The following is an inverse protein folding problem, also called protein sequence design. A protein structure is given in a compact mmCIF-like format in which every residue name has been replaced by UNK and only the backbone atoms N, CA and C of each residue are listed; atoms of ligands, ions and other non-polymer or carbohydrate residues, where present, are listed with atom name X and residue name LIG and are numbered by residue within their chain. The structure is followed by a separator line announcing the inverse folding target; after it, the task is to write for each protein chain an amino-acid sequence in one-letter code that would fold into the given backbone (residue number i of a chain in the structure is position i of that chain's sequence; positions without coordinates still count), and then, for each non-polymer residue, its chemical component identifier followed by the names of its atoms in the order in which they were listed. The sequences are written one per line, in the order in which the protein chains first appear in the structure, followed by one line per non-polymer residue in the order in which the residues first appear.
data_IF_478189316104
#
_entry.id   IF_478189316104
#
_cell.length_a   1.000
_cell.length_b   1.000
_cell.length_c   1.000
_cell.angle_alpha   90.00
_cell.angle_beta   90.00
_cell.angle_gamma   90.00
#
_symmetry.space_group_name_H-M   'P 1'
#
loop_
_entity.id
_entity.type
_entity.pdbx_description
1 polymer ?
#
# COMPACT_ATOMS: atom_id res chain seq x y z
N UNK A 1 -8.26 -37.29 -11.89
CA UNK A 1 -9.08 -38.09 -11.06
C UNK A 1 -8.37 -39.29 -10.76
N UNK A 2 -7.11 -39.95 -11.24
CA UNK A 2 -6.48 -41.49 -11.16
C UNK A 2 -5.26 -41.01 -10.29
N UNK A 3 -4.51 -39.28 -10.27
CA UNK A 3 -3.73 -39.00 -9.37
C UNK A 3 -4.26 -38.96 -7.73
N UNK A 4 -5.54 -38.37 -7.91
CA UNK A 4 -6.08 -37.98 -6.69
C UNK A 4 -6.59 -39.15 -5.62
N UNK A 5 -7.19 -40.18 -6.77
CA UNK A 5 -7.49 -41.50 -6.07
C UNK A 5 -6.10 -42.52 -5.84
N UNK A 6 -5.40 -42.57 -6.30
CA UNK A 6 -4.05 -43.09 -5.87
C UNK A 6 -3.52 -42.37 -4.34
N UNK A 7 -3.69 -41.32 -4.82
CA UNK A 7 -3.24 -39.97 -3.18
C UNK A 7 -3.98 -40.39 -2.24
N UNK A 8 -5.48 -40.45 -2.41
CA UNK A 8 -6.47 -40.72 -1.37
C UNK A 8 -6.43 -42.44 -0.93
N UNK A 9 -5.57 -43.40 -1.75
CA UNK A 9 -5.19 -44.61 -1.45
C UNK A 9 -3.77 -45.30 -0.66
N UNK A 10 -2.90 -44.19 -0.79
CA UNK A 10 -1.99 -43.62 0.05
C UNK A 10 -2.09 -42.96 0.99
N UNK A 11 -2.71 -42.37 1.32
CA UNK A 11 -3.31 -41.86 2.82
C UNK A 11 -4.33 -42.54 3.61
N UNK A 12 -5.14 -43.44 2.67
CA UNK A 12 -6.08 -44.38 3.54
C UNK A 12 -5.41 -45.39 4.63
N UNK A 13 -4.16 -46.21 4.54
CA UNK A 13 -4.16 -46.76 5.51
C UNK A 13 -3.19 -45.91 6.93
N UNK A 14 -2.64 -44.58 6.15
CA UNK A 14 -2.00 -43.70 7.54
C UNK A 14 -3.67 -42.83 8.61
N UNK A 15 -4.69 -42.69 7.57
CA UNK A 15 -5.39 -41.98 8.33
C UNK A 15 -6.50 -42.75 8.89
N UNK A 16 -6.52 -44.08 8.60
CA UNK A 16 -6.94 -45.33 9.11
C UNK A 16 -6.72 -45.10 10.54
N UNK A 17 -5.14 -45.58 10.09
CA UNK A 17 -4.20 -45.72 11.63
C UNK A 17 -4.75 -44.79 12.74
N UNK A 18 -4.21 -43.48 12.53
CA UNK A 18 -4.58 -42.22 12.87
C UNK A 18 -6.19 -42.53 13.31
N UNK A 19 -6.72 -42.71 12.39
CA UNK A 19 -8.23 -42.52 13.12
C UNK A 19 -9.05 -43.71 14.34
N UNK A 20 -7.98 -44.79 13.73
CA UNK A 20 -8.19 -45.92 15.25
C UNK A 20 -7.72 -45.21 16.40
N UNK A 21 -6.28 -44.92 16.39
CA UNK A 21 -5.65 -44.70 17.63
C UNK A 21 -6.71 -43.14 18.14
N UNK A 22 -7.14 -42.54 17.48
CA UNK A 22 -7.88 -41.03 18.13
C UNK A 22 -8.72 -41.48 18.94
N UNK A 23 -9.78 -42.82 18.54
CA UNK A 23 -10.77 -43.74 19.01
C UNK A 23 -10.12 -44.31 20.31
N UNK A 24 -8.74 -45.33 20.48
CA UNK A 24 -8.52 -46.57 21.34
C UNK A 24 -7.60 -45.84 22.01
N UNK A 25 -6.82 -44.64 21.78
CA UNK A 25 -5.60 -44.26 22.56
C UNK A 25 -5.64 -43.88 23.37
N UNK A 26 -4.83 -43.61 24.94
CA UNK A 26 -5.43 -42.47 26.04
C UNK A 26 -4.77 -40.84 25.15
N UNK A 27 -5.15 -40.31 26.01
CA UNK A 27 -4.71 -38.63 25.48
C UNK A 27 -3.41 -38.40 25.07
N UNK A 28 -2.36 -38.79 25.83
CA UNK A 28 -0.92 -38.23 26.18
C UNK A 28 -0.28 -38.91 24.37
N UNK A 29 -1.22 -40.13 24.04
CA UNK A 29 -0.50 -40.76 22.61
C UNK A 29 -1.37 -40.79 22.10
N UNK A 30 -2.53 -39.73 21.92
CA UNK A 30 -3.68 -40.08 21.07
C UNK A 30 -3.60 -39.41 20.03
N UNK A 31 -3.22 -39.04 18.74
CA UNK A 31 -3.39 -38.34 17.87
C UNK A 31 -4.23 -36.81 18.06
N UNK A 32 -5.26 -37.43 18.39
CA UNK A 32 -6.46 -36.14 18.19
C UNK A 32 -6.16 -34.97 19.42
N UNK A 33 -4.21 -35.02 20.51
CA UNK A 33 -3.72 -34.18 21.19
C UNK A 33 -3.52 -33.33 20.06
N UNK A 34 -3.27 -33.51 19.00
CA UNK A 34 -2.91 -32.68 17.49
C UNK A 34 -3.74 -31.24 17.29
N UNK A 35 -5.28 -31.86 17.64
CA UNK A 35 -6.08 -30.71 17.59
C UNK A 35 -6.23 -29.67 18.25
N UNK A 36 -5.90 -29.98 20.31
CA UNK A 36 -6.27 -29.49 20.86
C UNK A 36 -4.87 -28.60 20.98
N UNK A 37 -3.74 -28.87 20.43
CA UNK A 37 -2.64 -28.04 20.23
C UNK A 37 -2.79 -26.98 19.20
N UNK A 38 -3.32 -27.50 17.76
CA UNK A 38 -4.45 -26.84 16.97
C UNK A 38 -4.73 -25.33 17.56
N UNK A 39 -5.64 -25.72 18.45
CA UNK A 39 -7.01 -24.87 19.04
C UNK A 39 -5.96 -24.05 19.81
N UNK A 40 -4.94 -24.10 20.59
CA UNK A 40 -4.09 -23.51 21.66
C UNK A 40 -3.47 -22.35 21.04
N UNK A 41 -2.97 -23.25 19.86
CA UNK A 41 -1.28 -22.51 18.84
C UNK A 41 -1.79 -22.27 18.02
N UNK A 42 -1.99 -20.98 17.10
CA UNK A 42 -2.06 -21.20 15.78
C UNK A 42 -0.81 -22.11 14.95
N UNK A 43 -1.08 -22.65 13.40
CA UNK A 43 -0.33 -22.87 13.00
C UNK A 43 0.94 -22.33 12.44
N UNK A 44 0.78 -21.07 12.04
CA UNK A 44 1.94 -20.13 11.93
C UNK A 44 2.79 -20.13 13.47
N UNK A 45 1.95 -19.71 14.87
CA UNK A 45 2.89 -19.82 15.82
C UNK A 45 3.55 -20.87 15.52
N UNK A 46 3.08 -22.49 15.88
CA UNK A 46 3.92 -23.24 15.71
C UNK A 46 5.17 -23.64 14.84
N UNK A 47 4.78 -22.68 13.74
CA UNK A 47 5.68 -22.82 12.46
C UNK A 47 7.00 -21.93 12.90
N UNK A 48 6.66 -21.11 13.51
CA UNK A 48 7.72 -20.09 13.85
C UNK A 48 8.06 -20.57 15.19
N UNK A 49 7.93 -21.16 16.09
CA UNK A 49 8.47 -21.40 17.06
C UNK A 49 9.56 -22.70 16.34
N UNK A 50 9.24 -23.23 15.54
CA UNK A 50 10.62 -24.87 15.25
C UNK A 50 11.45 -23.42 14.23
N UNK A 51 11.04 -23.02 13.75
CA UNK A 51 12.06 -22.09 12.91
C UNK A 51 13.08 -21.26 13.56
N UNK A 52 12.47 -20.51 14.50
CA UNK A 52 12.95 -19.82 16.16
C UNK A 52 13.97 -21.01 16.59
N UNK A 53 14.09 -22.12 16.97
CA UNK A 53 14.27 -23.48 17.59
C UNK A 53 15.13 -23.67 16.77
N UNK A 54 15.23 -24.17 15.36
CA UNK A 54 16.22 -24.26 14.78
C UNK A 54 17.61 -23.34 14.38
N UNK A 55 17.60 -22.25 13.81
CA UNK A 55 18.27 -21.15 13.70
C UNK A 55 18.67 -20.24 14.87
N UNK A 56 18.14 -20.45 15.94
CA UNK A 56 18.30 -19.58 17.63
C UNK A 56 18.38 -18.24 16.72
N UNK A 57 18.33 -17.42 15.62
CA UNK A 57 18.64 -15.95 15.70
C UNK A 57 16.40 -15.31 14.83
N UNK A 58 16.53 -14.13 15.23
CA UNK A 58 15.28 -13.46 14.81
C UNK A 58 15.00 -13.76 13.77
N UNK A 59 13.56 -14.15 12.97
CA UNK A 59 12.53 -14.39 12.17
C UNK A 59 12.56 -13.77 11.36
N UNK A 60 13.23 -13.37 9.66
CA UNK A 60 12.88 -12.25 8.59
C UNK A 60 11.09 -13.06 7.66
N UNK A 61 10.24 -11.88 7.76
CA UNK A 61 8.85 -12.65 6.75
C UNK A 61 8.97 -11.61 5.85
N UNK A 62 8.64 -11.96 4.08
CA UNK A 62 8.23 -11.20 3.22
C UNK A 62 6.82 -10.91 3.46
N UNK A 63 6.59 -10.03 2.69
CA UNK A 63 5.35 -9.21 2.28
C UNK A 63 4.07 -8.83 3.29
N UNK A 64 5.25 -8.30 4.30
CA UNK A 64 4.04 -7.67 6.01
C UNK A 64 3.45 -8.81 6.18
N UNK A 65 2.81 -7.92 7.02
CA UNK A 65 1.89 -8.35 8.41
C UNK A 65 0.45 -9.35 7.55
N UNK A 66 0.13 -10.05 7.71
CA UNK A 66 -1.49 -11.04 7.34
C UNK A 66 -2.09 -10.77 8.22
N UNK A 67 -2.07 -9.56 8.94
CA UNK A 67 -3.40 -8.80 10.24
C UNK A 67 -3.70 -7.69 9.73
N UNK A 68 -4.64 -7.57 9.01
CA UNK A 68 -5.38 -6.76 8.65
C UNK A 68 -6.49 -6.04 9.40
N UNK A 69 -6.03 -4.42 10.03
CA UNK A 69 -6.99 -3.89 11.27
C UNK A 69 -7.77 -3.18 10.82
N UNK A 70 -7.52 -2.35 9.41
CA UNK A 70 -8.07 -1.24 8.87
C UNK A 70 -9.69 -2.02 8.05
N UNK A 71 -10.49 -1.59 8.62
CA UNK A 71 -11.89 -2.15 8.71
C UNK A 71 -12.61 -1.81 7.51
N UNK A 72 -11.96 -1.64 6.11
CA UNK A 72 -12.43 -1.40 4.88
C UNK A 72 -13.95 -1.41 4.32
N UNK A 73 -14.15 -3.27 4.58
CA UNK A 73 -15.43 -3.79 4.59
C UNK A 73 -16.65 -2.79 4.82
N UNK A 74 -16.82 -2.19 6.24
CA UNK A 74 -17.40 -2.18 7.32
C UNK A 74 -17.75 -0.80 6.41
N UNK A 75 -17.29 0.37 5.64
CA UNK A 75 -17.58 1.09 4.94
C UNK A 75 -18.53 1.24 3.31
N UNK A 76 -19.46 1.14 3.54
CA UNK A 76 -20.27 1.40 2.18
C UNK A 76 -20.51 2.89 1.71
N UNK A 77 -20.13 2.79 -0.17
CA UNK A 77 -20.27 3.69 -0.77
C UNK A 77 -21.99 4.28 -1.18
N UNK A 78 -22.71 4.96 -0.90
CA UNK A 78 -23.89 5.63 -0.87
C UNK A 78 -24.55 5.89 -2.47
N UNK A 79 -25.25 4.70 -2.74
CA UNK A 79 -25.81 5.34 -4.35
C UNK A 79 -27.03 6.06 -4.51
N UNK A 80 -26.83 6.70 -5.37
CA UNK A 80 -27.63 7.97 -5.29
C UNK A 80 -28.96 7.75 -6.51
N UNK A 81 -30.06 8.02 -6.44
CA UNK A 81 -30.67 7.39 -7.96
C UNK A 81 -31.90 8.41 -8.34
N UNK A 82 -32.59 9.03 -7.22
CA UNK A 82 -33.74 9.86 -7.45
C UNK A 82 -33.69 11.48 -6.96
N UNK A 83 -32.97 11.44 -5.96
CA UNK A 83 -33.20 13.16 -5.46
C UNK A 83 -31.53 13.51 -5.90
N UNK A 84 -30.76 12.72 -6.50
CA UNK A 84 -29.90 13.23 -7.29
C UNK A 84 -29.63 12.11 -8.31
N UNK A 85 -30.01 12.77 -9.62
CA UNK A 85 -29.78 11.60 -10.56
C UNK A 85 -27.94 10.92 -10.79
N UNK A 86 -27.72 9.81 -11.44
CA UNK A 86 -26.64 9.17 -11.95
C UNK A 86 -26.03 9.73 -12.80
N UNK A 87 -24.93 10.28 -13.02
CA UNK A 87 -24.11 10.43 -13.91
C UNK A 87 -24.54 9.53 -15.22
N UNK A 88 -24.62 10.28 -16.51
CA UNK A 88 -25.09 9.07 -17.59
C UNK A 88 -24.16 8.17 -17.97
N UNK A 89 -22.98 8.91 -18.18
CA UNK A 89 -21.39 8.09 -18.78
C UNK A 89 -20.62 8.11 -17.68
N UNK A 90 -20.33 7.31 -17.31
CA UNK A 90 -19.02 6.38 -16.29
C UNK A 90 -18.05 7.01 -17.35
N UNK A 91 -17.79 6.36 -18.47
CA UNK A 91 -16.72 6.70 -19.30
C UNK A 91 -16.10 7.82 -19.05
N UNK A 92 -16.91 8.95 -19.07
CA UNK A 92 -16.34 10.55 -18.51
C UNK A 92 -16.39 10.94 -17.43
N UNK A 93 -16.40 9.83 -16.08
CA UNK A 93 -15.92 10.18 -15.33
C UNK A 93 -14.35 10.51 -14.70
N UNK A 94 -13.80 11.61 -14.34
CA UNK A 94 -12.49 12.51 -14.31
C UNK A 94 -11.90 11.52 -13.59
N UNK A 95 -10.47 11.03 -14.20
CA UNK A 95 -9.64 10.03 -13.29
C UNK A 95 -8.32 10.77 -12.83
N UNK A 96 -7.95 11.71 -13.61
CA UNK A 96 -6.75 12.41 -13.42
C UNK A 96 -6.76 13.26 -11.27
N UNK A 97 -5.00 13.03 -11.34
CA UNK A 97 -5.03 13.40 -9.98
C UNK A 97 -3.63 13.72 -9.98
N UNK A 98 -3.32 15.04 -9.29
CA UNK A 98 -1.97 16.32 -9.04
C UNK A 98 -1.70 16.04 -7.87
N UNK A 99 -0.26 15.71 -8.09
CA UNK A 99 0.33 15.92 -6.99
C UNK A 99 1.39 17.23 -6.53
N UNK A 100 1.27 17.80 -5.30
CA UNK A 100 1.95 18.86 -5.71
C UNK A 100 1.66 19.95 -7.04
N UNK A 101 0.48 20.32 -6.96
CA UNK A 101 0.03 20.99 -7.70
C UNK A 101 0.33 22.84 -7.67
N UNK A 102 1.82 23.61 -6.33
CA UNK A 102 2.19 24.11 -6.06
C UNK A 102 3.47 24.01 -6.51
N UNK A 103 4.32 22.79 -6.88
CA UNK A 103 5.12 22.69 -7.86
C UNK A 103 5.35 23.41 -8.59
N UNK A 104 6.73 23.77 -9.46
CA UNK A 104 6.79 24.21 -10.84
C UNK A 104 6.15 23.33 -12.03
N UNK A 105 6.70 22.14 -11.34
CA UNK A 105 6.62 20.62 -12.51
C UNK A 105 5.55 19.93 -11.70
N UNK A 106 4.39 20.36 -11.44
CA UNK A 106 3.86 19.50 -10.35
C UNK A 106 3.43 18.02 -11.28
N UNK A 107 3.44 16.87 -10.24
CA UNK A 107 3.03 15.03 -10.82
C UNK A 107 1.78 15.16 -11.45
N UNK A 108 1.62 15.18 -12.51
CA UNK A 108 0.21 15.05 -13.22
C UNK A 108 -0.04 13.25 -13.71
N UNK A 109 -1.42 12.71 -13.20
CA UNK A 109 -1.18 11.42 -12.97
C UNK A 109 -2.89 11.05 -14.01
N UNK A 110 -3.35 9.95 -14.55
CA UNK A 110 -4.13 9.75 -15.34
C UNK A 110 -5.24 8.83 -14.43
N UNK A 111 -4.70 8.55 -13.02
CA UNK A 111 -5.06 7.52 -12.55
C UNK A 111 -4.63 7.95 -10.76
N UNK A 112 -5.68 7.71 -9.60
CA UNK A 112 -5.36 7.81 -8.52
C UNK A 112 -4.84 6.75 -7.69
N UNK A 113 -4.12 6.03 -8.69
CA UNK A 113 -3.55 4.96 -7.88
C UNK A 113 -2.03 4.88 -8.32
N UNK A 114 -0.74 4.78 -7.16
CA UNK A 114 0.72 4.68 -7.87
C UNK A 114 1.23 3.63 -7.30
N UNK A 115 2.44 3.40 -7.90
CA UNK A 115 3.24 2.27 -7.05
C UNK A 115 4.11 3.01 -6.06
N UNK A 116 3.78 2.32 -4.84
CA UNK A 116 4.74 2.27 -4.06
C UNK A 116 6.11 2.03 -3.86
N UNK A 117 7.04 2.93 -3.19
CA UNK A 117 8.50 2.50 -3.32
C UNK A 117 9.23 0.86 -2.76
N UNK A 118 9.54 0.41 -3.75
CA UNK A 118 10.39 -0.91 -3.70
C UNK A 118 11.46 -0.54 -4.21
N UNK A 119 12.61 -1.08 -3.28
CA UNK A 119 14.04 -0.83 -3.55
C UNK A 119 14.34 -2.07 -4.33
N UNK A 120 15.39 -1.60 -5.33
CA UNK A 120 16.01 -2.49 -6.33
C UNK A 120 17.09 -3.04 -5.37
N UNK A 121 17.28 -4.25 -5.53
CA UNK A 121 18.46 -5.02 -4.31
C UNK A 121 18.30 -4.72 -3.23
N UNK A 122 17.51 -4.26 -2.38
CA UNK A 122 17.21 -4.74 -0.99
C UNK A 122 15.88 -5.15 -1.04
N UNK A 123 15.21 -5.02 -2.25
CA UNK A 123 13.37 -5.80 -2.29
C UNK A 123 13.75 -6.39 -3.62
N UNK A 124 13.43 -6.04 -4.23
CA UNK A 124 13.19 -6.36 -6.14
C UNK A 124 14.39 -6.46 -6.73
N UNK A 125 14.08 -7.21 -7.91
CA UNK A 125 14.86 -7.79 -9.18
C UNK A 125 14.87 -6.67 -9.88
N UNK A 126 15.98 -6.12 -10.66
CA UNK A 126 16.08 -5.08 -11.32
C UNK A 126 15.03 -5.18 -12.36
N UNK A 127 14.77 -6.33 -13.34
CA UNK A 127 14.02 -6.97 -13.97
C UNK A 127 12.03 -6.34 -13.53
N UNK A 128 11.79 -6.63 -12.12
CA UNK A 128 10.78 -6.80 -11.53
C UNK A 128 10.84 -4.48 -11.32
N UNK A 129 11.45 -4.41 -11.29
CA UNK A 129 11.47 -2.58 -11.02
C UNK A 129 11.31 -1.87 -12.39
N UNK A 130 11.96 -2.58 -13.35
CA UNK A 130 11.25 -2.32 -15.03
C UNK A 130 10.08 -2.54 -15.23
N UNK A 131 9.48 -3.70 -15.13
CA UNK A 131 8.16 -4.26 -15.29
C UNK A 131 7.29 -3.08 -14.72
N UNK A 132 7.15 -2.88 -13.07
CA UNK A 132 6.60 -1.70 -12.13
C UNK A 132 6.56 -0.89 -13.22
N UNK A 133 7.88 -0.27 -13.69
CA UNK A 133 7.62 1.08 -14.18
C UNK A 133 7.38 1.22 -15.47
N UNK A 134 7.60 0.29 -16.32
CA UNK A 134 6.69 -0.10 -17.45
C UNK A 134 5.09 0.25 -17.73
N UNK A 135 4.69 -0.86 -16.98
CA UNK A 135 3.45 -0.91 -16.32
C UNK A 135 2.63 0.42 -15.59
N UNK A 136 2.87 1.25 -14.82
CA UNK A 136 2.83 2.08 -14.18
C UNK A 136 2.82 3.44 -16.04
N UNK A 137 3.65 3.10 -16.32
CA UNK A 137 3.85 4.27 -17.96
C UNK A 137 2.89 3.82 -18.72
N UNK A 138 2.30 2.62 -19.01
CA UNK A 138 0.76 2.27 -19.67
C UNK A 138 -0.15 2.80 -19.16
N UNK A 139 -0.24 2.91 -17.85
CA UNK A 139 -1.44 3.20 -17.36
C UNK A 139 -1.21 4.56 -16.96
N UNK A 140 -0.30 5.18 -17.48
CA UNK A 140 -0.14 7.03 -17.19
C UNK A 140 0.03 7.14 -15.54
N UNK A 141 0.56 6.27 -14.96
CA UNK A 141 0.34 6.70 -13.30
C UNK A 141 2.06 6.85 -12.95
N UNK A 142 2.67 6.77 -11.64
CA UNK A 142 3.82 6.81 -11.32
C UNK A 142 4.44 5.63 -10.22
N UNK A 143 6.05 5.34 -10.79
CA UNK A 143 6.18 4.12 -9.84
C UNK A 143 7.37 5.03 -9.12
N UNK A 144 8.09 4.03 -7.82
CA UNK A 144 8.81 4.81 -7.22
C UNK A 144 10.26 3.90 -6.86
N UNK A 145 11.59 4.65 -6.90
CA UNK A 145 12.33 3.67 -6.64
C UNK A 145 12.41 2.91 -5.14
N UNK A 146 11.78 3.38 -4.22
CA UNK A 146 11.94 2.25 -2.86
C UNK A 146 13.22 3.07 -2.73
N UNK A 147 14.01 2.77 -1.41
CA UNK A 147 15.52 3.09 -0.62
C UNK A 147 16.55 2.53 -1.43
N UNK A 148 16.21 3.28 -2.46
CA UNK A 148 17.72 2.66 -3.56
C UNK A 148 18.02 3.59 -4.58
N UNK A 149 19.20 3.80 -5.19
CA UNK A 149 19.40 4.80 -6.28
C UNK A 149 18.52 4.77 -7.63
N UNK A 150 18.51 5.71 -8.72
CA UNK A 150 17.95 6.07 -9.52
C UNK A 150 19.43 5.12 -10.72
N UNK A 151 18.21 3.90 -11.32
CA UNK A 151 19.06 2.90 -12.18
C UNK A 151 18.43 3.87 -13.66
N UNK A 152 19.49 3.72 -14.58
CA UNK A 152 19.05 4.49 -16.09
C UNK A 152 18.04 3.35 -16.60
N UNK A 153 17.80 1.93 -16.44
CA UNK A 153 16.41 1.07 -17.35
C UNK A 153 15.36 1.20 -16.17
N UNK A 154 15.40 1.73 -15.02
CA UNK A 154 13.93 2.08 -14.55
C UNK A 154 13.67 3.94 -14.24
N UNK A 155 14.78 4.38 -14.89
CA UNK A 155 14.16 5.96 -15.19
C UNK A 155 13.78 5.72 -16.81
N UNK A 156 14.48 4.58 -17.41
CA UNK A 156 14.10 4.83 -18.98
C UNK A 156 12.84 4.25 -19.01
N UNK A 157 12.32 3.26 -18.14
CA UNK A 157 11.30 2.73 -18.50
C UNK A 157 9.85 3.50 -17.59
N UNK A 158 10.21 4.63 -17.19
CA UNK A 158 9.24 5.36 -16.02
C UNK A 158 8.48 6.26 -16.79
N UNK A 159 7.56 6.35 -17.05
CA UNK A 159 6.64 7.74 -17.30
C UNK A 159 7.00 9.18 -16.32
N UNK A 160 6.82 8.63 -15.17
CA UNK A 160 6.64 9.06 -13.49
C UNK A 160 7.36 8.61 -12.69
N UNK A 161 8.55 9.03 -12.43
CA UNK A 161 9.40 8.14 -10.75
C UNK A 161 9.63 9.27 -9.95
N UNK A 162 9.02 8.55 -8.88
CA UNK A 162 9.25 9.39 -7.66
C UNK A 162 10.61 8.87 -7.01
N UNK A 163 11.66 9.45 -6.45
CA UNK A 163 12.71 8.56 -5.80
C UNK A 163 12.52 9.15 -4.64
N UNK A 164 13.00 8.03 -3.79
CA UNK A 164 12.63 7.92 -2.18
C UNK A 164 14.21 7.78 -1.49
N UNK A 165 14.06 8.83 -1.02
CA UNK A 165 14.96 9.85 -0.59
C UNK A 165 15.01 9.62 1.24
N UNK A 166 16.52 8.29 1.29
CA UNK A 166 15.96 7.72 2.73
C UNK A 166 17.35 7.85 3.77
N UNK A 167 17.56 6.52 4.45
CA UNK A 167 18.36 6.76 5.44
C UNK A 167 19.54 5.50 5.09
N UNK A 168 19.99 5.51 4.01
CA UNK A 168 21.16 4.36 3.22
C UNK A 168 22.01 5.65 2.51
N UNK A 169 21.51 6.63 2.18
CA UNK A 169 21.96 7.81 1.39
C UNK A 169 22.22 7.28 -0.42
N UNK A 170 21.53 5.89 -0.44
CA UNK A 170 22.01 5.37 -2.08
C UNK A 170 21.37 6.62 -3.01
N UNK A 171 20.27 7.01 -2.62
CA UNK A 171 19.63 8.37 -3.55
C UNK A 171 19.62 9.47 -3.40
N UNK A 172 20.99 9.84 -3.61
CA UNK A 172 22.08 11.62 -3.07
C UNK A 172 22.78 12.07 -4.55
N UNK A 173 22.92 13.20 -4.42
CA UNK A 173 23.49 14.16 -5.42
C UNK A 173 22.38 14.57 -6.37
N UNK A 174 22.96 15.40 -6.99
CA UNK A 174 22.10 16.69 -8.03
C UNK A 174 22.21 15.81 -9.18
N UNK A 175 22.70 14.45 -9.67
CA UNK A 175 22.81 13.90 -11.10
C UNK A 175 21.87 13.13 -10.68
N UNK A 176 21.56 12.33 -9.67
CA UNK A 176 20.02 11.61 -9.49
C UNK A 176 19.18 12.02 -9.34
N UNK A 177 19.13 13.03 -8.35
CA UNK A 177 17.84 14.07 -7.59
C UNK A 177 17.15 14.84 -8.78
N UNK A 178 17.94 15.37 -9.95
CA UNK A 178 17.74 15.78 -11.37
C UNK A 178 16.72 15.54 -12.05
N UNK A 179 16.82 13.98 -12.09
CA UNK A 179 16.28 13.06 -12.87
C UNK A 179 14.77 12.48 -12.41
N UNK A 180 14.37 12.96 -11.12
CA UNK A 180 13.15 12.69 -10.58
C UNK A 180 11.66 13.54 -11.16
N UNK A 181 10.39 12.72 -11.20
CA UNK A 181 9.61 13.39 -11.47
C UNK A 181 8.74 14.19 -9.85
N UNK A 182 9.11 13.77 -8.76
CA UNK A 182 8.85 13.99 -7.31
C UNK A 182 10.09 13.57 -6.58
N UNK A 183 10.22 14.09 -5.58
CA UNK A 183 10.86 13.59 -4.48
C UNK A 183 10.29 13.03 -2.99
N UNK A 184 10.58 11.58 -2.53
CA UNK A 184 9.94 11.36 -1.21
C UNK A 184 10.77 11.63 -0.40
N UNK A 185 10.80 12.03 0.82
CA UNK A 185 11.82 11.81 2.13
C UNK A 185 11.38 10.62 2.70
N UNK A 186 12.01 9.59 2.49
CA UNK A 186 11.54 8.28 3.90
C UNK A 186 12.06 8.42 4.65
N UNK A 187 11.03 8.80 5.92
CA UNK A 187 11.20 9.10 7.51
C UNK A 187 10.72 7.13 8.00
N UNK A 188 9.52 6.86 7.34
CA UNK A 188 8.73 5.61 7.78
C UNK A 188 7.98 4.31 7.49
N UNK A 189 8.02 3.34 7.08
CA UNK A 189 7.04 2.31 6.64
C UNK A 189 6.40 1.31 7.71
N UNK A 190 5.04 1.16 7.16
CA UNK A 190 4.44 0.77 8.20
C UNK A 190 4.64 -1.09 8.71
N UNK A 191 5.52 -1.62 7.72
CA UNK A 191 5.88 -2.99 8.22
C UNK A 191 6.98 -3.14 9.35
N UNK A 192 7.27 -1.88 9.54
CA UNK A 192 8.42 -1.73 10.54
C UNK A 192 8.63 -0.26 11.36
N UNK A 193 7.96 0.41 11.09
CA UNK A 193 7.65 1.37 11.78
C UNK A 193 9.11 2.56 10.84
N UNK A 194 10.70 2.53 10.42
CA UNK A 194 11.19 2.80 9.54
C UNK A 194 12.00 3.57 11.02
N UNK A 195 12.89 2.18 11.62
CA UNK A 195 13.35 3.05 13.32
C UNK A 195 14.62 2.25 13.41
N UNK A 196 15.10 0.84 12.63
CA UNK A 196 15.67 -0.18 12.95
C UNK A 196 16.94 0.22 11.86
N UNK A 197 17.84 -0.95 11.94
CA UNK A 197 18.83 -0.82 11.20
C UNK A 197 18.84 -1.85 10.30
N UNK A 198 19.31 -2.06 8.60
CA UNK A 198 19.11 -3.05 8.29
C UNK A 198 20.41 -3.04 7.74
N UNK A 199 21.41 -3.83 7.83
CA UNK A 199 22.64 -3.96 7.48
C UNK A 199 22.63 -5.33 6.04
N UNK A 200 23.14 -4.41 5.25
CA UNK A 200 23.11 -5.86 3.99
C UNK A 200 24.15 -5.80 3.94
N UNK A 201 25.34 -7.24 3.79
CA UNK A 201 26.49 -7.90 3.67
C UNK A 201 26.90 -7.87 2.52
N UNK A 202 28.49 -7.47 2.20
CA UNK A 202 28.82 -7.21 0.55
C UNK A 202 28.93 -8.43 -0.30
N UNK A 203 28.48 -9.51 0.14
CA UNK A 203 28.56 -11.07 -0.33
C UNK A 203 27.20 -10.74 -1.04
N UNK A 204 25.86 -10.21 -0.41
CA UNK A 204 24.73 -9.87 -1.21
C UNK A 204 24.42 -9.02 -1.86
N UNK A 205 25.79 -7.48 -2.20
CA UNK A 205 25.58 -6.97 -3.31
C UNK A 205 26.46 -7.18 -4.83
N UNK A 206 25.48 -8.16 -5.68
CA UNK A 206 25.97 -8.06 -7.49
C UNK A 206 26.33 -6.93 -7.35
N UNK A 207 27.33 -6.88 -8.42
CA UNK A 207 27.69 -6.06 -9.04
C UNK A 207 27.04 -4.46 -10.06
N UNK A 208 26.47 -5.16 -10.42
CA UNK A 208 25.29 -4.47 -10.99
C UNK A 208 24.76 -2.92 -10.01
N UNK A 209 24.14 -3.83 -8.90
CA UNK A 209 23.73 -2.90 -7.70
C UNK A 209 24.93 -2.12 -6.87
N UNK A 210 26.11 -2.85 -6.81
CA UNK A 210 27.27 -1.70 -6.22
C UNK A 210 27.61 -0.51 -7.04
N UNK A 211 27.44 -0.62 -8.59
CA UNK A 211 27.71 0.53 -8.93
C UNK A 211 26.47 1.16 -9.32
N UNK A 212 25.51 0.89 -9.53
CA UNK A 212 24.48 1.58 -8.88
C UNK A 212 24.56 2.91 -7.36
N UNK A 213 24.90 1.25 -6.36
CA UNK A 213 25.14 2.22 -5.16
C UNK A 213 25.79 3.30 -5.11
N UNK A 214 26.91 3.13 -5.82
CA UNK A 214 28.56 4.09 -5.82
C UNK A 214 29.17 3.43 -4.32
N UNK A 215 29.15 1.83 -4.57
CA UNK A 215 29.89 1.65 -3.54
C UNK A 215 31.35 1.23 -4.07
N UNK A 216 32.14 0.94 -2.78
CA UNK A 216 33.75 0.17 -3.12
C UNK A 216 33.09 -1.13 -3.09
N UNK A 217 34.65 -2.38 -3.76
CA UNK A 217 34.38 -3.28 -3.80
C UNK A 217 34.45 -3.71 -2.75
N UNK A 218 33.75 -5.17 -1.92
CA UNK A 218 33.93 -5.80 -0.51
C UNK A 218 33.13 -4.95 0.51
N UNK A 219 32.08 -3.49 0.11
CA UNK A 219 31.39 -2.59 0.60
C UNK A 219 30.02 -3.07 1.08
N UNK A 220 29.44 -3.29 2.36
CA UNK A 220 28.46 -3.86 2.14
C UNK A 220 27.99 -2.07 2.48
N UNK A 221 26.50 -2.17 2.68
CA UNK A 221 25.28 -1.26 2.84
C UNK A 221 24.91 -1.28 4.14
N UNK A 222 24.15 -0.40 4.99
CA UNK A 222 23.44 -0.45 5.68
C UNK A 222 22.28 0.87 5.86
N UNK A 223 20.99 0.48 5.72
CA UNK A 223 20.13 1.31 5.97
C UNK A 223 19.98 1.47 7.56
N UNK A 224 20.53 3.37 7.93
CA UNK A 224 20.83 3.41 9.66
C UNK A 224 18.82 4.02 9.95
N UNK A 225 19.03 3.66 11.58
CA UNK A 225 17.71 4.08 12.32
C UNK A 225 17.52 5.53 11.59
N UNK A 226 18.41 6.66 11.57
CA UNK A 226 18.31 7.83 11.07
C UNK A 226 19.12 8.09 9.86
N UNK A 227 18.95 9.06 9.47
CA UNK A 227 19.66 9.72 8.15
C UNK A 227 20.63 10.33 8.97
N UNK A 228 21.92 9.77 8.15
CA UNK A 228 23.77 10.30 8.43
C UNK A 228 23.69 11.69 8.97
N UNK A 229 24.10 12.39 9.95
CA UNK A 229 23.95 13.90 10.11
C UNK A 229 22.67 14.43 10.33
N UNK A 230 21.87 14.03 10.87
CA UNK A 230 20.77 14.44 11.31
C UNK A 230 20.29 13.87 12.70
N UNK A 231 20.15 14.83 13.34
CA UNK A 231 20.03 14.57 15.37
C UNK A 231 18.67 15.24 15.47
N UNK A 232 17.93 15.72 14.89
CA UNK A 232 16.42 16.79 15.88
C UNK A 232 15.81 16.84 14.52
N UNK A 233 14.26 17.01 14.91
CA UNK A 233 13.76 17.29 14.02
C UNK A 233 13.52 18.76 12.94
N UNK A 234 14.89 19.95 13.22
CA UNK A 234 15.25 20.47 12.98
C UNK A 234 15.60 20.83 11.33
N UNK A 235 16.82 19.46 11.76
CA UNK A 235 17.26 19.52 10.65
C UNK A 235 16.89 18.58 9.51
N UNK A 236 15.96 17.94 9.62
CA UNK A 236 14.72 17.01 8.55
C UNK A 236 13.78 18.51 7.95
N UNK A 237 13.65 19.46 8.95
CA UNK A 237 12.55 20.47 8.17
C UNK A 237 13.99 21.51 7.31
N UNK A 238 14.98 21.85 7.90
CA UNK A 238 16.00 22.08 6.97
C UNK A 238 16.58 21.80 5.94
N UNK A 239 16.30 20.14 5.77
CA UNK A 239 16.79 19.07 4.52
C UNK A 239 15.06 19.82 3.47
N UNK A 240 13.89 19.16 3.90
CA UNK A 240 12.79 19.18 3.19
C UNK A 240 13.12 20.52 2.58
N UNK A 241 12.93 21.88 3.22
CA UNK A 241 12.82 22.85 2.33
C UNK A 241 14.29 23.14 1.28
N UNK A 242 15.56 22.55 1.73
CA UNK A 242 16.50 23.18 1.02
C UNK A 242 16.25 21.99 -0.24
N UNK A 243 15.43 21.16 0.13
CA UNK A 243 15.14 20.29 -1.47
C UNK A 243 13.95 20.55 -2.10
N UNK A 244 12.76 21.21 -1.30
CA UNK A 244 11.74 21.92 -2.01
C UNK A 244 12.25 23.50 -3.03
N UNK A 245 13.42 23.92 -2.50
CA UNK A 245 13.82 24.97 -3.15
C UNK A 245 15.20 24.86 -3.86
N UNK A 246 15.25 23.94 -4.26
CA UNK A 246 15.90 23.40 -4.93
C UNK A 246 15.93 22.92 -6.25
N UNK A 247 14.63 22.02 -6.03
CA UNK A 247 14.08 20.95 -7.12
C UNK A 247 12.75 21.78 -7.56
N UNK A 248 12.27 21.61 -8.63
CA UNK A 248 11.22 21.82 -9.37
C UNK A 248 10.41 21.59 -9.08
N UNK A 249 10.26 19.97 -8.67
CA UNK A 249 9.44 18.95 -8.48
C UNK A 249 8.62 19.02 -7.53
N UNK A 250 7.41 17.94 -7.19
CA UNK A 250 7.09 17.94 -5.33
C UNK A 250 7.79 17.16 -4.81
N UNK A 251 8.14 17.68 -3.66
CA UNK A 251 9.00 17.19 -2.11
C UNK A 251 7.82 16.72 -1.57
N UNK A 252 8.05 15.40 -0.80
CA UNK A 252 6.86 15.14 0.07
C UNK A 252 7.74 14.72 0.91
N UNK A 253 6.95 13.62 2.35
CA UNK A 253 7.56 13.59 3.39
C UNK A 253 6.55 11.58 3.42
N UNK A 254 7.04 10.86 3.41
CA UNK A 254 6.06 9.39 3.54
C UNK A 254 6.72 9.06 5.41
N UNK A 255 5.47 8.56 6.05
CA UNK A 255 5.71 8.07 7.71
C UNK A 255 5.10 6.82 7.89
N UNK A 256 5.13 6.18 8.68
CA UNK A 256 4.29 5.38 8.78
C UNK A 256 3.88 5.82 10.10
N UNK A 257 2.42 5.12 10.26
CA UNK A 257 1.16 5.14 10.67
C UNK A 257 1.62 4.91 12.40
N UNK A 258 1.31 6.06 13.02
CA UNK A 258 1.65 6.17 14.42
C UNK A 258 0.73 6.30 16.04
N UNK A 259 0.62 6.33 16.85
CA UNK A 259 -0.50 7.05 17.70
C UNK A 259 0.11 8.58 17.81
N UNK A 260 1.15 8.98 17.46
CA UNK A 260 2.01 10.12 17.46
C UNK A 260 1.42 10.87 16.34
N UNK A 261 0.85 10.60 15.46
CA UNK A 261 0.72 11.06 13.77
C UNK A 261 0.39 12.48 14.17
N UNK A 262 -0.19 13.04 15.06
CA UNK A 262 -0.77 14.51 15.22
C UNK A 262 0.80 15.42 15.15
N UNK A 263 1.71 14.65 16.10
CA UNK A 263 2.90 15.31 16.75
C UNK A 263 3.43 15.32 15.36
N UNK A 264 3.95 14.09 15.24
CA UNK A 264 4.57 14.03 13.20
C UNK A 264 4.16 15.09 12.36
N UNK A 265 3.01 15.18 12.54
CA UNK A 265 2.07 16.08 11.34
C UNK A 265 2.64 17.60 11.72
N UNK A 266 2.68 17.51 12.98
CA UNK A 266 2.82 19.29 13.76
C UNK A 266 4.50 19.89 13.42
N UNK A 267 5.62 18.29 13.09
CA UNK A 267 6.57 18.50 12.70
C UNK A 267 6.63 18.88 11.15
N UNK A 268 5.91 18.14 10.74
CA UNK A 268 6.01 18.13 9.02
C UNK A 268 5.59 19.32 8.17
N UNK A 269 4.47 19.96 9.13
CA UNK A 269 3.62 21.29 9.20
C UNK A 269 4.71 22.65 9.19
N UNK A 270 5.75 22.31 9.75
CA UNK A 270 6.73 23.50 9.54
C UNK A 270 7.42 23.39 7.91
N UNK A 271 7.69 22.38 7.59
CA UNK A 271 8.32 22.52 6.41
C UNK A 271 7.56 22.65 5.12
N UNK A 272 8.06 23.08 3.88
CA UNK A 272 7.80 23.61 2.45
C UNK A 272 6.90 22.24 2.09
N UNK A 273 7.28 20.62 2.28
CA UNK A 273 6.61 19.79 1.57
C UNK A 273 5.20 20.08 0.74
N UNK A 274 4.99 19.41 -0.37
CA UNK A 274 3.87 19.40 -1.31
C UNK A 274 3.02 18.31 -0.62
N UNK A 275 3.54 17.47 -0.42
CA UNK A 275 2.14 16.00 -0.21
C UNK A 275 3.10 15.28 1.05
N UNK A 276 1.85 14.63 1.53
CA UNK A 276 2.68 13.77 3.02
C UNK A 276 2.06 12.27 2.25
N UNK A 277 2.61 11.24 2.61
CA UNK A 277 2.86 9.75 2.49
C UNK A 277 2.50 9.31 3.77
N UNK A 278 0.85 8.55 4.10
CA UNK A 278 0.91 7.77 5.77
C UNK A 278 0.61 6.24 5.10
N UNK A 279 1.75 5.58 5.79
CA UNK A 279 1.88 4.06 5.49
C UNK A 279 1.51 3.16 6.82
N UNK A 280 -0.07 2.85 6.54
CA UNK A 280 -0.41 1.89 7.61
C UNK A 280 0.43 0.47 7.92
N UNK A 281 0.08 0.24 9.33
CA UNK A 281 0.46 -0.99 9.75
C UNK A 281 0.92 -2.14 9.10
N UNK A 282 -0.39 -2.22 7.73
CA UNK A 282 -0.78 -3.12 6.64
C UNK A 282 -0.18 -3.23 5.67
N UNK A 283 1.40 -2.09 5.71
CA UNK A 283 2.46 -2.05 4.97
C UNK A 283 3.10 -3.34 4.09
N UNK A 284 3.72 -3.69 2.97
CA UNK A 284 4.85 -4.44 2.81
C UNK A 284 5.54 -4.27 2.95
N UNK A 285 7.19 -5.33 3.01
CA UNK A 285 8.12 -5.31 3.15
C UNK A 285 8.83 -6.63 2.28
N UNK A 286 9.89 -6.56 1.74
CA UNK A 286 10.46 -7.74 1.05
C UNK A 286 11.34 -8.18 2.16
N UNK A 287 11.06 -8.03 3.99
CA UNK A 287 11.74 -8.75 4.98
C UNK A 287 11.71 -7.64 6.10
N UNK A 288 10.93 -7.98 7.56
CA UNK A 288 11.10 -7.51 8.36
C UNK A 288 10.75 -8.65 9.69
N UNK A 289 11.00 -8.44 10.71
CA UNK A 289 10.54 -9.42 12.01
C UNK A 289 8.86 -9.49 12.08
N UNK A 290 8.09 -10.19 12.42
CA UNK A 290 7.03 -10.75 12.50
C UNK A 290 6.58 -9.86 13.53
N UNK A 291 7.26 -9.43 14.73
CA UNK A 291 6.79 -8.63 15.49
C UNK A 291 6.60 -7.12 15.34
N UNK A 292 7.74 -6.55 14.56
CA UNK A 292 7.89 -5.22 13.65
C UNK A 292 6.23 -5.31 12.69
N UNK A 293 6.44 -6.23 11.44
CA UNK A 293 5.09 -6.09 11.17
C UNK A 293 3.57 -6.56 11.81
N UNK A 294 3.22 -7.40 12.56
CA UNK A 294 2.21 -7.34 13.34
C UNK A 294 1.77 -7.17 14.64
N UNK A 295 2.38 -5.75 15.28
CA UNK A 295 2.69 -5.45 15.88
C UNK A 295 3.03 -3.74 16.90
N UNK A 296 3.34 -3.40 15.37
CA UNK A 296 4.12 -1.93 15.46
C UNK A 296 3.53 -0.87 14.40
N UNK A 297 2.66 0.17 14.84
CA UNK A 297 2.80 1.34 14.42
C UNK A 297 0.14 1.03 14.01
N UNK A 298 0.20 1.87 13.83
CA UNK A 298 -1.56 2.10 13.41
C UNK A 298 -2.20 1.32 12.00
N UNK A 299 -3.40 0.90 11.96
CA UNK A 299 -3.80 0.64 10.74
C UNK A 299 -4.03 1.98 9.91
N UNK A 300 -4.11 1.77 8.59
CA UNK A 300 -3.85 2.34 7.20
C UNK A 300 -5.33 2.86 7.41
N UNK A 301 -6.36 2.74 7.37
CA UNK A 301 -7.67 3.48 7.91
C UNK A 301 -7.96 4.69 9.24
N UNK A 302 -6.92 4.43 10.09
CA UNK A 302 -7.29 4.81 11.51
C UNK A 302 -5.67 6.38 11.58
N UNK A 303 -4.82 5.64 10.40
CA UNK A 303 -3.82 6.95 10.20
C UNK A 303 -3.78 8.15 9.52
N UNK A 304 -5.00 7.51 8.10
CA UNK A 304 -5.59 8.22 7.14
C UNK A 304 -6.56 9.12 7.74
N UNK A 305 -7.86 8.86 8.77
CA UNK A 305 -8.67 9.89 9.34
C UNK A 305 -7.84 10.95 9.98
N UNK A 306 -7.07 10.26 10.66
CA UNK A 306 -6.32 11.16 12.15
C UNK A 306 -5.72 12.29 11.33
N UNK A 307 -4.92 11.82 9.99
CA UNK A 307 -4.28 12.90 9.41
C UNK A 307 -4.80 13.80 8.85
N UNK A 308 -6.00 13.77 8.12
CA UNK A 308 -6.95 14.25 7.57
C UNK A 308 -7.76 15.56 8.37
N UNK A 309 -8.19 14.61 9.29
CA UNK A 309 -8.75 15.75 10.49
C UNK A 309 -8.44 16.80 11.03
N UNK A 310 -6.82 16.13 11.19
CA UNK A 310 -5.39 17.09 11.74
C UNK A 310 -5.09 18.04 11.17
N UNK A 311 -5.23 17.57 9.87
CA UNK A 311 -5.19 19.00 8.32
C UNK A 311 -6.32 19.92 8.05
N UNK A 312 -7.57 19.25 8.30
CA UNK A 312 -8.29 20.23 8.45
C UNK A 312 -8.46 21.04 9.32
N UNK A 313 -8.56 21.00 10.86
CA UNK A 313 -8.45 21.18 12.26
C UNK A 313 -7.30 21.92 11.69
N UNK A 314 -6.45 22.31 11.44
CA UNK A 314 -5.17 23.46 11.40
C UNK A 314 -4.71 24.08 9.94
N UNK A 315 -5.92 23.88 8.94
CA UNK A 315 -6.04 24.58 8.10
C UNK A 315 -4.93 24.27 7.04
N UNK A 316 -4.10 23.13 6.82
CA UNK A 316 -3.09 22.85 5.96
C UNK A 316 -3.83 21.67 5.08
N UNK A 317 -5.04 21.65 5.05
CA UNK A 317 -5.46 20.10 3.89
C UNK A 317 -5.20 20.71 2.53
N UNK A 318 -5.22 22.31 2.55
CA UNK A 318 -5.39 22.80 0.89
C UNK A 318 -3.77 22.84 0.79
N UNK A 319 -2.63 22.47 1.53
CA UNK A 319 -1.23 23.00 1.27
C UNK A 319 -0.65 21.16 0.90
N UNK A 320 -1.14 20.72 1.62
CA UNK A 320 -0.48 18.58 1.21
C UNK A 320 -1.58 18.11 0.90
N UNK A 321 -1.17 17.65 -0.34
CA UNK A 321 -1.43 16.61 -0.82
C UNK A 321 -1.70 15.06 -0.08
N UNK A 322 -2.48 13.85 0.42
CA UNK A 322 -2.33 12.96 1.58
C UNK A 322 -2.80 11.72 0.67
N UNK A 323 -1.39 11.07 0.52
CA UNK A 323 -1.22 9.55 -0.06
C UNK A 323 -1.42 8.06 0.73
N UNK A 324 -2.65 7.67 0.46
CA UNK A 324 -2.62 6.47 2.04
C UNK A 324 -2.04 5.52 0.91
N UNK A 325 -1.53 4.60 2.04
CA UNK A 325 -0.65 3.42 1.74
C UNK A 325 -0.89 2.45 2.57
N UNK A 326 -0.69 0.95 2.80
CA UNK A 326 -0.56 -0.36 3.44
C UNK A 326 -2.29 -0.87 3.46
N UNK A 327 -2.03 -2.36 2.77
CA UNK A 327 -3.26 -3.08 3.25
C UNK A 327 -4.38 -2.48 2.23
N UNK A 328 -4.23 -1.33 0.96
CA UNK A 328 -5.26 -1.21 0.32
C UNK A 328 -4.82 -2.23 -1.31
N UNK A 329 -6.29 -2.87 -1.35
CA UNK A 329 -5.87 -4.12 -2.38
C UNK A 329 -6.70 -4.23 -3.67
N UNK A 330 -7.83 -3.79 -3.71
CA UNK A 330 -9.16 -3.22 -4.07
C UNK A 330 -10.03 -1.29 -4.58
N UNK A 331 -10.31 -1.82 -5.58
CA UNK A 331 -11.37 -0.74 -6.32
C UNK A 331 -12.11 0.25 -5.06
N UNK A 332 -12.61 -0.67 -4.63
CA UNK A 332 -13.39 -0.15 -3.62
C UNK A 332 -12.54 0.01 -2.36
N UNK A 333 -11.48 0.01 -1.88
CA UNK A 333 -10.82 0.08 -0.79
C UNK A 333 -9.87 1.91 -1.45
N UNK A 334 -9.55 1.80 -2.36
CA UNK A 334 -9.11 2.92 -3.01
C UNK A 334 -10.10 4.33 -2.84
N UNK A 335 -11.50 3.57 -3.54
CA UNK A 335 -12.58 4.23 -3.41
C UNK A 335 -12.67 5.23 -2.44
N UNK A 336 -12.73 4.23 -1.10
CA UNK A 336 -13.39 4.51 0.35
C UNK A 336 -11.99 5.46 0.97
N UNK A 337 -10.57 5.04 0.60
CA UNK A 337 -9.44 6.26 0.97
C UNK A 337 -9.44 7.20 0.48
N UNK A 338 -10.03 7.46 -0.75
CA UNK A 338 -10.11 9.26 -1.81
C UNK A 338 -11.49 9.60 -0.85
N UNK A 339 -12.67 9.08 -0.75
CA UNK A 339 -13.90 9.60 0.14
C UNK A 339 -13.35 10.22 1.57
N UNK A 340 -12.48 9.72 1.90
CA UNK A 340 -12.10 9.40 3.41
C UNK A 340 -11.07 11.12 3.72
N UNK A 341 -10.67 11.55 2.13
CA UNK A 341 -10.09 12.62 2.22
C UNK A 341 -8.03 12.26 1.57
N UNK A 342 -8.45 11.21 1.35
CA UNK A 342 -6.92 11.43 0.45
C UNK A 342 -6.88 11.62 -1.10
N UNK A 343 -5.86 11.70 -1.81
CA UNK A 343 -5.40 12.42 -2.65
C UNK A 343 -5.08 11.72 -4.07
N UNK A 344 -4.65 10.25 -3.16
CA UNK A 344 -4.02 9.35 -4.19
C UNK A 344 -3.83 8.28 -3.48
N UNK A 345 -3.98 6.97 -3.97
CA UNK A 345 -3.17 5.66 -2.96
C UNK A 345 -2.31 5.19 -3.39
N UNK A 346 -1.43 4.49 -2.96
CA UNK A 346 -0.15 3.70 -3.16
C UNK A 346 -0.47 2.60 -3.14
N UNK A 347 -0.32 1.42 -4.01
CA UNK A 347 -0.10 -0.02 -4.09
C UNK A 347 1.20 -0.74 -4.32
N UNK A 348 1.60 -1.64 -3.66
CA UNK A 348 2.45 -2.50 -3.46
C UNK A 348 2.39 -4.28 -3.59
N UNK A 349 1.91 -4.77 -2.45
CA UNK A 349 2.06 -6.37 -2.65
C UNK A 349 1.21 -6.64 -3.61
N UNK A 350 0.07 -6.21 -3.81
CA UNK A 350 -0.86 -6.42 -4.83
C UNK A 350 -0.74 -6.08 -6.68
N UNK A 351 -0.20 -5.02 -6.79
CA UNK A 351 0.70 -4.70 -8.16
C UNK A 351 1.87 -5.83 -8.15
N UNK A 352 2.25 -6.35 -7.57
CA UNK A 352 3.66 -7.46 -7.48
C UNK A 352 2.54 -8.62 -8.27
N UNK A 353 1.66 -8.81 -7.12
CA UNK A 353 0.83 -10.08 -7.73
C UNK A 353 0.13 -10.09 -8.83
N UNK A 354 -0.40 -8.78 -9.33
CA UNK A 354 -0.67 -8.25 -10.41
C UNK A 354 0.27 -8.72 -11.76
N UNK A 355 1.89 -7.80 -11.74
CA UNK A 355 2.68 -8.26 -12.53
C UNK A 355 2.90 -9.93 -12.92
N UNK A 356 2.70 -10.36 -11.53
CA UNK A 356 3.40 -12.03 -11.49
C UNK A 356 2.37 -12.87 -12.60
N UNK A 357 1.09 -12.13 -12.47
CA UNK A 357 0.01 -13.35 -12.80
C UNK A 357 -0.22 -14.60 -13.40
N UNK A 358 -0.02 -14.57 -14.53
CA UNK A 358 0.33 -16.15 -15.55
C UNK A 358 1.62 -16.56 -15.63
N UNK A 359 2.64 -15.71 -14.87
CA UNK A 359 3.98 -16.00 -14.70
C UNK A 359 4.72 -16.84 -13.08
N UNK A 360 3.55 -16.70 -12.48
CA UNK A 360 3.94 -17.49 -11.37
C UNK A 360 3.67 -18.92 -11.68
N UNK A 361 3.08 -19.02 -12.86
CA UNK A 361 2.96 -20.97 -12.84
C UNK A 361 4.98 -21.19 -12.97
N UNK A 362 5.78 -20.37 -13.58
CA UNK A 362 7.08 -20.82 -13.99
C UNK A 362 8.00 -21.32 -13.03
N UNK A 363 7.36 -20.82 -11.47
CA UNK A 363 7.72 -21.28 -10.09
C UNK A 363 7.60 -22.45 -9.38
N UNK A 364 6.11 -22.63 -9.47
CA UNK A 364 5.03 -23.33 -9.06
C UNK A 364 5.85 -24.88 -9.03
N UNK A 365 5.72 -26.19 -8.60
CA UNK A 365 5.66 -26.14 -7.38
C UNK A 365 6.82 -26.03 -6.51
N UNK A 366 8.37 -25.06 -7.29
CA UNK A 366 9.68 -25.33 -6.67
C UNK A 366 9.86 -24.08 -6.40
N UNK A 367 9.35 -23.07 -5.93
CA UNK A 367 9.64 -21.64 -5.53
C UNK A 367 8.16 -21.38 -5.22
N UNK A 368 8.36 -20.52 -3.87
CA UNK A 368 7.44 -19.30 -3.66
C UNK A 368 7.36 -18.31 -4.84
N UNK A 369 6.05 -17.75 -5.37
CA UNK A 369 5.43 -16.82 -6.51
C UNK A 369 6.87 -15.37 -6.29
N UNK A 370 7.31 -15.68 -4.71
CA UNK A 370 8.30 -14.15 -4.44
C UNK A 370 9.03 -14.06 -5.21
N UNK A 371 9.90 -15.45 -5.43
CA UNK A 371 11.35 -15.79 -5.71
C UNK A 371 11.30 -15.13 -6.82
N UNK A 372 10.38 -14.97 -7.67
CA UNK A 372 10.47 -14.50 -9.32
C UNK A 372 10.53 -12.74 -9.10
N UNK A 373 10.35 -12.48 -7.88
CA UNK A 373 10.06 -10.68 -8.04
C UNK A 373 11.37 -10.51 -6.90
N UNK A 374 11.71 -10.73 -6.10
CA UNK A 374 13.05 -10.46 -4.89
C UNK A 374 14.12 -10.39 -5.87
N UNK A 375 15.33 -9.70 -5.34
CA UNK A 375 16.35 -9.63 -5.53
C UNK A 375 17.41 -10.82 -5.62
N UNK A 376 16.97 -11.61 -4.49
CA UNK A 376 17.63 -12.52 -3.92
C UNK A 376 16.98 -13.98 -4.36
N UNK A 377 16.12 -13.66 -4.71
CA UNK A 377 15.27 -14.71 -5.39
C UNK A 377 16.23 -15.89 -6.67
N UNK A 378 15.91 -17.05 -6.44
CA UNK A 378 16.55 -18.04 -7.36
C UNK A 378 15.89 -17.85 -8.87
N UNK A 379 14.98 -17.22 -9.15
CA UNK A 379 14.06 -17.89 -10.01
C UNK A 379 13.53 -16.22 -11.14
N UNK A 380 14.36 -15.37 -10.30
CA UNK A 380 14.17 -13.96 -11.41
C UNK A 380 14.11 -13.45 -12.44
N UNK A 381 15.08 -14.19 -13.18
CA UNK A 381 15.54 -14.81 -14.59
C UNK A 381 14.57 -15.22 -15.58
N UNK A 382 13.32 -15.85 -14.91
CA UNK A 382 12.29 -16.52 -15.43
C UNK A 382 10.84 -15.20 -15.85
N UNK A 383 11.02 -14.24 -15.04
CA UNK A 383 9.93 -13.00 -15.37
C UNK A 383 10.56 -12.39 -16.76
N UNK A 384 9.34 -12.50 -17.12
CA UNK A 384 9.18 -11.90 -18.85
C UNK A 384 8.80 -10.27 -18.25
N UNK A 385 9.67 -9.46 -18.19
CA UNK A 385 9.34 -7.71 -18.18
C UNK A 385 8.22 -7.13 -18.91
N UNK A 386 7.86 -7.32 -19.72
CA UNK A 386 6.72 -6.81 -21.08
C UNK A 386 5.66 -7.20 -20.33
N UNK A 387 5.55 -8.94 -20.65
CA UNK A 387 4.61 -9.28 -20.19
C UNK A 387 3.94 -9.45 -18.70
N UNK A 388 4.83 -8.78 -17.92
CA UNK A 388 4.47 -8.45 -16.15
C UNK A 388 3.99 -6.70 -16.53
N UNK A 389 4.79 -6.05 -17.30
CA UNK A 389 4.04 -4.29 -17.40
C UNK A 389 2.93 -4.46 -18.20
N UNK A 390 2.24 -5.30 -18.87
CA UNK A 390 1.18 -5.41 -19.80
C UNK A 390 -0.17 -6.13 -18.82
N UNK A 391 0.41 -6.90 -18.07
CA UNK A 391 -0.58 -7.27 -16.84
C UNK A 391 -0.85 -6.36 -15.53
N UNK A 392 0.36 -5.66 -15.15
CA UNK A 392 -0.15 -4.61 -14.41
C UNK A 392 -1.31 -3.36 -14.80
N UNK A 393 -0.45 -3.08 -16.37
CA UNK A 393 -1.11 -1.98 -16.61
C UNK A 393 -2.70 -2.76 -17.00
N UNK A 394 -3.22 -3.85 -17.39
CA UNK A 394 -4.53 -4.26 -17.40
C UNK A 394 -5.03 -4.19 -16.11
N UNK A 395 -4.07 -4.42 -15.29
CA UNK A 395 -5.51 -4.34 -13.56
C UNK A 395 -5.36 -3.34 -12.87
N UNK A 396 -4.25 -2.04 -13.41
CA UNK A 396 -4.51 -0.39 -13.07
C UNK A 396 -5.84 -0.21 -13.86
N UNK A 397 -5.89 -0.45 -15.32
CA UNK A 397 -7.09 -0.20 -16.45
C UNK A 397 -8.28 -0.71 -15.81
N UNK A 398 -8.23 -1.92 -15.39
CA UNK A 398 -9.57 -2.61 -14.89
C UNK A 398 -10.06 -1.76 -13.37
N UNK A 399 -8.89 -1.56 -12.45
CA UNK A 399 -9.40 -0.81 -11.50
C UNK A 399 -10.04 0.76 -11.77
N UNK A 400 -8.99 1.23 -12.66
CA UNK A 400 -9.58 2.06 -13.58
C UNK A 400 -11.33 2.69 -13.72
N UNK A 401 -11.78 1.31 -14.58
CA UNK A 401 -12.92 1.61 -15.02
C UNK A 401 -13.84 1.10 -13.89
N UNK A 402 -13.92 0.06 -12.88
CA UNK A 402 -14.34 0.05 -11.88
C UNK A 402 -14.44 0.90 -10.59
N UNK A 403 -13.67 2.13 -10.80
CA UNK A 403 -13.28 3.15 -9.98
C UNK A 403 -14.70 4.18 -10.45
N UNK A 404 -14.36 4.39 -11.62
CA UNK A 404 -15.52 5.07 -12.83
C UNK A 404 -16.93 4.87 -12.54
N UNK A 405 -17.09 3.46 -12.80
CA UNK A 405 -18.37 2.90 -12.38
C UNK A 405 -18.87 3.10 -10.79
N UNK A 406 -18.37 2.92 -9.47
CA UNK A 406 -18.29 3.43 -8.38
C UNK A 406 -19.12 4.74 -8.56
N UNK A 407 -18.07 5.73 -8.80
CA UNK A 407 -18.30 7.26 -8.92
C UNK A 407 -19.65 7.69 -9.62
N UNK A 408 -20.03 6.50 -10.80
CA UNK A 408 -21.30 6.79 -11.57
C UNK A 408 -21.99 6.59 -10.33
N UNK A 409 -22.54 5.49 -9.76
CA UNK A 409 -23.29 5.06 -8.89
C UNK A 409 -24.17 6.21 -7.35
N UNK A 410 -22.50 6.88 -7.07
CA UNK A 410 -22.58 7.40 -5.78
C UNK A 410 -23.13 9.24 -6.65
N UNK A 411 -22.61 9.21 -7.81
CA UNK A 411 -23.48 10.66 -8.47
C UNK A 411 -22.38 11.65 -8.50
N UNK A 412 -20.51 11.26 -8.89
CA UNK A 412 -19.93 12.06 -8.82
C UNK A 412 -19.09 11.91 -10.26
N UNK A 413 -18.60 12.92 -10.87
CA UNK A 413 -18.28 13.46 -11.61
C UNK A 413 -16.74 13.18 -11.84
N UNK A 414 -16.14 13.04 -10.83
CA UNK A 414 -14.34 13.18 -10.73
C UNK A 414 -14.46 12.07 -9.68
N UNK A 415 -13.18 11.60 -9.64
CA UNK A 415 -12.94 10.37 -8.38
C UNK A 415 -12.46 11.48 -7.24
N UNK A 416 -12.03 12.61 -7.73
CA UNK A 416 -11.82 13.97 -6.66
C UNK A 416 -12.49 14.24 -6.08
N UNK A 417 -13.60 14.47 -6.46
CA UNK A 417 -15.02 15.19 -5.96
C UNK A 417 -15.53 13.98 -4.95
N UNK A 418 -15.08 12.96 -4.91
CA UNK A 418 -15.54 11.72 -3.48
C UNK A 418 -15.04 12.39 -2.00
N UNK A 419 -16.01 12.14 -1.38
CA UNK A 419 -16.10 13.06 0.15
C UNK A 419 -16.59 12.29 0.69
N UNK A 420 -16.28 12.25 2.36
CA UNK A 420 -17.15 11.22 3.86
C UNK A 420 -18.85 11.34 3.50
N UNK A 421 -19.27 12.07 2.67
CA UNK A 421 -20.68 12.39 2.71
C UNK A 421 -21.25 11.16 1.49
N UNK A 422 -20.29 10.92 0.64
CA UNK A 422 -20.51 9.45 -0.25
C UNK A 422 -20.57 7.96 0.67
N UNK A 423 -19.84 7.77 1.85
CA UNK A 423 -19.85 7.11 3.11
C UNK A 423 -20.99 6.82 4.09
N UNK A 424 -21.12 5.54 3.91
CA UNK A 424 -21.66 5.22 5.39
C UNK A 424 -20.95 4.06 6.26
N UNK A 425 -21.33 3.42 7.49
CA UNK A 425 -21.10 2.70 8.29
C UNK A 425 -22.51 1.91 8.82
N UNK A 426 -21.99 0.74 8.97
CA UNK A 426 -23.65 0.38 10.03
C UNK A 426 -22.87 -0.11 11.59
N UNK A 427 -21.43 0.07 11.59
CA UNK A 427 -20.97 0.36 12.96
C UNK A 427 -21.21 1.57 13.30
N UNK A 428 -21.00 2.23 14.76
CA UNK A 428 -21.62 3.55 15.34
C UNK A 428 -20.51 4.19 15.38
N UNK A 429 -19.75 3.28 16.33
CA UNK A 429 -17.93 3.43 16.56
C UNK A 429 -17.22 4.31 15.24
N UNK A 430 -17.31 3.02 14.34
CA UNK A 430 -16.64 3.73 12.59
C UNK A 430 -17.02 4.74 12.53
N UNK A 431 -18.15 5.19 12.36
CA UNK A 431 -19.00 5.80 11.45
C UNK A 431 -18.64 7.19 12.41
N UNK A 432 -18.69 7.42 13.66
CA UNK A 432 -18.40 8.44 14.98
C UNK A 432 -16.87 9.01 14.59
N UNK A 433 -16.60 8.00 14.50
CA UNK A 433 -14.45 7.84 14.42
C UNK A 433 -14.53 8.52 12.98
N UNK A 434 -14.36 8.28 11.91
CA UNK A 434 -14.22 8.31 10.92
C UNK A 434 -15.16 9.65 9.92
N UNK A 435 -15.91 10.43 10.98
CA UNK A 435 -16.87 11.60 10.59
C UNK A 435 -17.74 11.47 9.48
N UNK A 436 -18.33 10.11 9.58
CA UNK A 436 -19.12 9.32 8.38
C UNK A 436 -20.56 9.49 9.35
N UNK A 437 -21.48 9.17 8.16
CA UNK A 437 -22.85 8.65 8.60
C UNK A 437 -22.80 7.39 9.17
N UNK A 438 -23.64 6.96 10.25
CA UNK A 438 -23.87 6.18 10.66
C UNK A 438 -25.60 5.57 10.26
N UNK A 439 -25.21 3.79 9.40
CA UNK A 439 -26.92 3.56 8.83
C UNK A 439 -27.99 4.05 9.38
N UNK A 440 -28.15 3.67 10.73
CA UNK A 440 -29.17 2.96 11.58
C UNK A 440 -29.96 4.57 11.76
N UNK A 441 -29.03 5.58 11.75
CA UNK A 441 -29.63 7.22 12.09
C UNK A 441 -30.38 7.63 10.68
N UNK A 442 -31.34 8.06 10.74
CA UNK A 442 -32.24 8.63 9.84
C UNK A 442 -31.27 10.28 9.20
N UNK A 443 -31.63 10.23 7.71
CA UNK A 443 -31.41 11.55 7.56
C UNK A 443 -32.54 12.67 7.82
N UNK A 444 -32.18 13.69 8.42
CA UNK A 444 -32.90 14.76 8.89
C UNK A 444 -33.85 15.09 7.83
N UNK A 445 -35.07 15.65 7.79
CA UNK A 445 -35.99 16.17 6.95
C UNK A 445 -35.54 17.71 6.46
N UNK A 446 -34.81 18.30 7.00
CA UNK A 446 -34.54 19.61 6.68
C UNK A 446 -33.52 19.92 5.32
N UNK A 447 -33.02 18.62 4.51
CA UNK A 447 -32.25 18.34 3.78
C UNK A 447 -32.83 18.04 2.76
N UNK A 448 -34.23 17.40 3.01
CA UNK A 448 -35.03 16.84 1.91
C UNK A 448 -36.45 18.38 1.95
N UNK A 449 -36.52 19.71 2.28
CA UNK A 449 -37.13 20.52 2.33
C UNK A 449 -37.17 21.21 0.69
N UNK A 450 -36.96 20.64 0.35
CA UNK A 450 -37.17 21.58 -1.34
C UNK A 450 -38.56 20.76 -2.09
N UNK A 451 -38.44 19.46 -2.09
CA UNK A 451 -39.07 18.23 -2.70
C UNK A 451 -40.40 17.69 -1.75
N UNK A 452 -40.82 17.57 -0.56
CA UNK A 452 -41.76 17.35 0.38
C UNK A 452 -43.19 18.44 0.01
N UNK A 453 -44.01 17.87 -1.05
CA UNK A 453 -45.30 18.75 -0.96
C UNK A 453 -45.50 19.89 -2.53
N UNK A 454 -45.04 19.41 -3.45
CA UNK A 454 -45.22 20.03 -4.41
C UNK A 454 -46.32 19.37 -5.64
N UNK A 455 -46.50 18.11 -5.19
CA UNK A 455 -47.47 16.73 -5.70
C UNK A 455 -48.84 17.46 -5.18
N UNK A 456 -49.19 17.45 -3.75
CA UNK A 456 -49.86 17.79 -3.15
C UNK A 456 -50.65 18.97 -3.51
N UNK A 457 -50.02 20.16 -4.35
CA UNK A 457 -50.57 21.21 -5.11
C UNK A 457 -51.40 21.04 -5.92
N UNK A 458 -50.77 20.03 -6.78
CA UNK A 458 -51.42 19.65 -8.16
C UNK A 458 -52.58 19.66 -7.90
N UNK A 459 -52.50 18.54 -7.12
CA UNK A 459 -53.80 17.85 -7.54
C UNK A 459 -54.99 18.52 -6.32
N UNK A 460 -55.13 19.48 -5.51
CA UNK A 460 -55.72 20.49 -4.84
C UNK A 460 -55.70 21.96 -5.45
N UNK A 461 -55.64 21.80 -7.29
CA UNK A 461 -55.62 22.88 -8.13
C UNK A 461 -56.62 22.11 -9.32
N UNK A 462 -56.86 21.05 -9.32
CA UNK A 462 -57.53 20.31 -10.19
C UNK A 462 -58.86 19.61 -9.69
N UNK A 463 -59.59 20.03 -8.38
CA UNK A 463 -60.48 20.28 -8.00
C UNK A 463 -61.60 20.97 -7.69
#
# INVERSE_FOLDING_TARGET
MLLSWLMMKLMDPMADEAMAKMLTEDYPDNPFLMVCVAEKLSPRAIMEAAMRAELGTELTRPLGSPVVLSPWDQLLLNPKQLFKLPYPDYTQVDTTTVIGPLAKRPLQLAIPIMITGMSYGGSLSLLMKMALAKGAALAGTSTNTGESAVTNEERDAAKFLIGQYHRGGQLSGQEQLSRLDAIEIQLGQGAWGGAVDEPMPADKIGRHLRQAWHLEDGQGNTVYARMPGKQTSQDYITMVNAMKAQYDVPVGVKIAGTDYIEYELAVIAQTQADYIVVDGSEGGTAASNPTLQDNVGLPTFHTLVRTIDWLEENNLRSRFNVIATGGLTTPGHFLKALALGADAVYIGSIALMAAMQAQVAKTLPQATPTQMAMYTGKMNDKLDVDNAAQHLANFLNSCRAEMQLAAQAVGRQALRDLDRSDLVSVEKDLAEFAGIRYAASHRSSHQVGAQKVQYQQRELQMH
#
